data_IF_226130926446
#
_entry.id   IF_226130926446
#
_cell.length_a   1.000
_cell.length_b   1.000
_cell.length_c   1.000
_cell.angle_alpha   90.00
_cell.angle_beta   90.00
_cell.angle_gamma   90.00
#
_symmetry.space_group_name_H-M   'P 1'
#
loop_
_entity.id
_entity.type
_entity.pdbx_description
1 polymer ?
#
# COMPACT_ATOMS: atom_id res chain seq x y z
N UNK A 1 -10.74 -18.27 9.73
CA UNK A 1 -9.03 -17.74 9.78
C UNK A 1 -8.67 -17.99 8.33
N UNK A 2 -8.27 -16.84 7.30
CA UNK A 2 -7.91 -17.42 6.15
C UNK A 2 -6.62 -17.03 6.33
N UNK A 3 -5.63 -18.36 6.19
CA UNK A 3 -4.77 -18.50 6.01
C UNK A 3 -3.61 -17.35 4.90
N UNK A 4 -3.30 -16.39 4.32
CA UNK A 4 -2.93 -15.40 3.05
C UNK A 4 -1.17 -15.79 3.36
N UNK A 5 -0.66 -15.92 1.90
CA UNK A 5 0.59 -15.92 1.61
C UNK A 5 1.30 -15.07 2.14
N UNK A 6 2.29 -15.01 3.50
CA UNK A 6 2.82 -14.25 4.06
C UNK A 6 4.28 -14.23 3.19
N UNK A 7 5.14 -13.22 2.59
CA UNK A 7 6.41 -13.36 2.20
C UNK A 7 7.47 -12.85 2.93
N UNK A 8 8.91 -13.90 3.96
CA UNK A 8 9.05 -13.91 5.25
C UNK A 8 10.86 -13.73 4.58
N UNK A 9 11.54 -12.96 4.65
CA UNK A 9 12.93 -12.75 4.41
C UNK A 9 13.74 -11.49 5.42
N UNK A 10 14.91 -12.19 5.29
CA UNK A 10 15.91 -11.56 6.17
C UNK A 10 15.87 -11.52 7.45
N UNK A 11 16.61 -11.13 8.06
CA UNK A 11 16.75 -11.18 9.93
C UNK A 11 16.11 -9.75 10.17
N UNK A 12 16.26 -9.85 11.67
CA UNK A 12 16.07 -8.41 12.38
C UNK A 12 14.67 -7.98 12.97
N UNK A 13 14.66 -6.53 13.12
CA UNK A 13 12.81 -5.87 13.48
C UNK A 13 12.62 -5.99 12.22
N UNK A 14 11.53 -6.75 12.36
CA UNK A 14 10.38 -6.71 11.57
C UNK A 14 9.54 -5.75 10.99
N UNK A 15 9.51 -5.57 9.28
CA UNK A 15 9.72 -4.85 8.70
C UNK A 15 7.98 -5.18 7.54
N UNK A 16 6.78 -4.69 7.65
CA UNK A 16 5.83 -5.20 7.29
C UNK A 16 5.14 -4.56 5.79
N UNK A 17 5.42 -4.77 4.97
CA UNK A 17 5.16 -3.75 3.47
C UNK A 17 4.11 -4.45 3.17
N UNK A 18 2.63 -3.35 3.04
CA UNK A 18 1.71 -3.88 2.63
C UNK A 18 1.18 -3.18 0.90
N UNK A 19 0.89 -3.81 0.06
CA UNK A 19 1.17 -3.69 -1.31
C UNK A 19 -0.48 -2.74 -1.53
N UNK A 20 -0.83 -2.08 -2.52
CA UNK A 20 -1.79 -1.32 -2.78
C UNK A 20 -2.77 -1.87 -3.94
N UNK A 21 -4.06 -1.40 -4.27
CA UNK A 21 -4.88 -2.13 -5.17
C UNK A 21 -4.19 -2.61 -6.78
N UNK A 22 -4.44 -3.66 -6.99
CA UNK A 22 -3.83 -4.15 -7.92
C UNK A 22 -2.12 -5.00 -8.17
N UNK A 23 -1.69 -4.21 -7.19
CA UNK A 23 -0.61 -5.22 -6.34
C UNK A 23 -0.30 -6.22 -6.00
N UNK A 24 0.74 -7.04 -5.96
CA UNK A 24 1.31 -8.23 -5.03
C UNK A 24 2.23 -7.87 -4.37
N UNK A 25 2.70 -8.89 -3.88
CA UNK A 25 4.03 -9.25 -2.85
C UNK A 25 5.58 -8.75 -4.23
N UNK A 26 5.15 -9.06 -4.93
CA UNK A 26 6.57 -9.20 -6.21
C UNK A 26 6.22 -7.52 -6.50
N UNK A 27 6.15 -6.53 -5.78
CA UNK A 27 5.80 -5.59 -6.30
C UNK A 27 6.96 -4.23 -5.52
N UNK A 28 7.28 -5.23 -4.62
CA UNK A 28 8.38 -4.98 -3.42
C UNK A 28 9.86 -5.54 -4.03
N UNK A 29 10.08 -6.17 -5.00
CA UNK A 29 11.47 -6.98 -5.29
C UNK A 29 12.32 -6.04 -5.21
N UNK A 30 12.51 -4.71 -5.57
CA UNK A 30 13.68 -3.71 -5.44
C UNK A 30 13.69 -3.22 -3.75
N UNK A 31 13.00 -3.53 -3.53
CA UNK A 31 13.04 -2.76 -2.11
C UNK A 31 13.20 -4.29 -1.03
N UNK A 32 12.64 -5.56 -1.47
CA UNK A 32 13.32 -6.59 -0.24
C UNK A 32 14.95 -6.55 -0.82
N UNK A 33 15.42 -6.82 -1.63
CA UNK A 33 16.97 -7.03 -2.28
C UNK A 33 17.86 -6.14 -1.47
N UNK A 34 17.26 -4.67 -0.97
CA UNK A 34 18.17 -4.14 -0.39
C UNK A 34 17.67 -3.96 1.08
N UNK A 35 16.38 -4.23 1.71
CA UNK A 35 16.10 -3.74 2.66
C UNK A 35 16.05 -5.10 3.56
N UNK A 36 16.43 -6.22 3.42
CA UNK A 36 16.13 -7.83 3.89
C UNK A 36 17.69 -7.94 4.83
N UNK A 37 18.97 -7.39 4.53
CA UNK A 37 20.33 -6.93 5.07
C UNK A 37 20.04 -6.43 5.96
N UNK A 38 18.88 -5.56 6.76
CA UNK A 38 18.93 -4.77 7.72
C UNK A 38 17.60 -4.93 8.49
N UNK A 39 16.84 -6.22 7.66
CA UNK A 39 15.10 -6.07 8.43
C UNK A 39 15.14 -7.58 8.44
N UNK A 40 13.62 -8.02 9.04
CA UNK A 40 13.32 -9.15 8.75
C UNK A 40 11.61 -8.78 7.88
N UNK A 41 11.93 -8.36 6.59
CA UNK A 41 10.68 -7.99 5.52
C UNK A 41 9.78 -9.03 5.33
N UNK A 42 8.52 -9.11 5.63
CA UNK A 42 7.15 -9.56 5.71
C UNK A 42 6.08 -9.29 5.24
N UNK A 43 6.07 -9.98 3.89
CA UNK A 43 4.97 -9.24 2.96
C UNK A 43 3.55 -9.95 2.57
N UNK A 44 2.25 -9.20 3.00
CA UNK A 44 1.14 -10.46 2.83
C UNK A 44 1.16 -9.78 1.16
N UNK A 45 0.54 -11.26 1.01
CA UNK A 45 -0.42 -11.19 -0.53
C UNK A 45 -1.64 -10.76 0.34
N UNK A 46 -2.55 -9.99 0.03
CA UNK A 46 -3.86 -9.30 -0.21
C UNK A 46 -4.89 -10.51 -0.43
N UNK A 47 -5.97 -10.94 0.49
CA UNK A 47 -6.87 -11.65 -0.23
C UNK A 47 -7.38 -11.66 -1.39
N UNK A 48 -7.50 -12.38 -2.78
CA UNK A 48 -8.00 -12.16 -3.85
C UNK A 48 -6.80 -11.56 -4.50
N UNK A 49 -5.46 -11.08 -4.30
CA UNK A 49 -4.46 -10.56 -4.97
C UNK A 49 -3.09 -11.47 -4.48
N UNK A 50 -2.61 -11.54 -6.20
CA UNK A 50 -0.84 -12.24 -5.86
C UNK A 50 -0.95 -13.35 -5.63
N UNK A 51 -0.05 -14.18 -4.75
CA UNK A 51 -0.19 -15.13 -4.54
C UNK A 51 -1.33 -16.31 -3.42
N UNK A 52 -2.23 -14.58 -2.75
CA UNK A 52 -3.16 -15.18 -2.41
C UNK A 52 -4.38 -14.69 -3.31
N UNK A 53 -4.73 -15.19 -4.66
CA UNK A 53 -6.00 -15.05 -5.53
C UNK A 53 -6.46 -16.03 -5.61
N UNK A 54 -6.38 -17.12 -4.70
CA UNK A 54 -7.84 -18.15 -4.38
C UNK A 54 -8.43 -17.82 -2.93
N UNK A 55 -7.62 -17.17 -2.25
CA UNK A 55 -8.44 -16.67 -0.46
C UNK A 55 -9.60 -15.76 -1.46
N UNK A 56 -10.83 -15.99 -0.56
CA UNK A 56 -12.00 -14.82 -0.50
C UNK A 56 -11.76 -13.46 -0.25
N UNK A 57 -11.84 -12.09 -1.51
CA UNK A 57 -11.33 -11.38 -1.18
C UNK A 57 -12.61 -10.25 -0.17
N UNK A 58 -11.95 -9.45 0.22
CA UNK A 58 -12.15 -8.30 1.48
C UNK A 58 -12.91 -7.65 0.40
N UNK A 59 -13.72 -7.22 1.07
CA UNK A 59 -15.16 -5.82 0.34
C UNK A 59 -14.67 -4.47 1.46
N UNK A 60 -13.71 -4.80 2.26
CA UNK A 60 -13.84 -3.44 3.44
C UNK A 60 -11.89 -3.23 4.04
N UNK A 61 -11.68 -2.30 4.11
CA UNK A 61 -10.13 -2.26 4.36
C UNK A 61 -9.79 -2.67 5.76
N UNK A 62 -10.79 -2.34 6.48
CA UNK A 62 -11.11 -3.49 8.23
C UNK A 62 -10.99 -4.77 7.83
N UNK A 63 -11.21 -5.40 7.19
CA UNK A 63 -11.59 -6.62 6.67
C UNK A 63 -9.82 -7.02 6.41
N UNK A 64 -9.41 -6.63 5.49
CA UNK A 64 -8.22 -6.76 5.33
C UNK A 64 -6.93 -6.23 5.98
N UNK A 65 -6.96 -5.61 6.93
CA UNK A 65 -6.04 -5.25 7.97
C UNK A 65 -6.24 -6.18 8.95
N UNK A 66 -7.70 -6.93 9.45
CA UNK A 66 -7.84 -8.00 10.54
C UNK A 66 -6.81 -9.37 9.45
N UNK A 67 -7.21 -9.56 8.36
CA UNK A 67 -6.95 -10.74 7.69
C UNK A 67 -5.21 -10.48 7.87
N UNK A 68 -4.09 -9.34 7.73
CA UNK A 68 -3.09 -9.07 7.59
C UNK A 68 -2.60 -9.35 9.02
N UNK A 69 -3.14 -8.77 10.24
CA UNK A 69 -3.11 -9.37 11.52
C UNK A 69 -3.02 -10.48 12.02
N UNK A 70 -4.13 -11.01 11.56
CA UNK A 70 -4.05 -12.84 11.88
C UNK A 70 -2.95 -13.36 11.55
N UNK A 71 -2.48 -13.44 9.92
CA UNK A 71 -1.13 -13.84 10.00
C UNK A 71 -0.33 -13.26 10.33
N UNK A 72 -0.09 -12.11 10.88
CA UNK A 72 1.32 -12.05 11.64
C UNK A 72 1.72 -12.40 13.21
N UNK A 73 0.38 -12.66 13.75
CA UNK A 73 0.31 -13.18 14.92
C UNK A 73 -0.01 -14.96 14.77
N UNK A 74 -0.03 -15.31 13.85
CA UNK A 74 0.39 -17.09 13.34
C UNK A 74 1.78 -17.07 13.09
N UNK A 75 2.48 -16.33 13.13
CA UNK A 75 3.84 -15.91 12.72
C UNK A 75 4.63 -15.55 13.95
N UNK A 76 3.59 -14.97 15.25
CA UNK A 76 4.31 -14.78 16.63
C UNK A 76 5.11 -13.58 16.24
N UNK A 77 4.85 -12.43 15.32
CA UNK A 77 5.31 -11.03 15.20
C UNK A 77 4.27 -10.51 15.88
N UNK A 78 4.96 -9.95 17.30
CA UNK A 78 4.12 -9.13 18.00
C UNK A 78 4.48 -7.70 17.93
N UNK A 79 5.54 -7.22 17.84
CA UNK A 79 5.74 -5.46 17.35
C UNK A 79 6.43 -5.48 15.80
N UNK A 80 6.08 -4.70 15.05
CA UNK A 80 7.11 -4.35 13.70
C UNK A 80 6.92 -2.82 13.34
N UNK A 81 7.64 -2.94 12.16
CA UNK A 81 7.68 -1.18 11.48
C UNK A 81 6.11 -1.77 10.40
N UNK A 82 5.83 -0.59 10.17
CA UNK A 82 4.44 -0.64 8.67
C UNK A 82 4.74 0.15 7.80
N UNK A 83 4.66 0.16 6.52
CA UNK A 83 4.40 0.13 5.17
C UNK A 83 3.11 -0.12 4.70
N UNK A 84 2.81 0.88 4.12
CA UNK A 84 1.39 0.72 3.37
C UNK A 84 1.47 1.55 2.21
N UNK A 85 1.41 0.98 0.93
CA UNK A 85 1.45 1.60 -0.30
C UNK A 85 -0.08 1.78 -0.67
N UNK A 86 -0.46 3.08 -1.34
CA UNK A 86 -1.90 3.43 -1.66
C UNK A 86 -3.15 2.97 -0.72
N UNK A 87 -3.87 1.90 -1.42
CA UNK A 87 -4.69 1.25 -0.50
C UNK A 87 -4.58 0.45 1.04
N UNK A 88 -3.01 -0.17 0.64
CA UNK A 88 -2.28 -0.65 1.51
C UNK A 88 -1.84 0.31 2.33
N UNK A 89 -2.33 1.87 2.34
CA UNK A 89 -1.57 2.76 3.32
C UNK A 89 -2.62 3.39 3.94
N UNK A 90 -4.17 2.94 3.62
CA UNK A 90 -5.63 2.97 4.13
C UNK A 90 -5.40 1.71 5.20
N UNK A 91 -5.14 0.76 4.86
CA UNK A 91 -4.82 -0.37 5.84
C UNK A 91 -4.13 -0.33 7.04
N UNK A 92 -2.73 0.22 6.66
CA UNK A 92 -2.24 0.60 7.44
C UNK A 92 -2.57 1.40 8.54
N UNK A 93 -3.25 2.51 8.24
CA UNK A 93 -4.12 3.33 9.17
C UNK A 93 -4.95 2.69 9.99
N UNK A 94 -5.95 1.40 9.31
CA UNK A 94 -6.77 0.96 9.82
C UNK A 94 -6.18 -0.23 10.65
N UNK A 95 -4.82 -1.07 10.42
CA UNK A 95 -3.88 -1.25 11.29
C UNK A 95 -3.74 -0.40 12.57
N UNK A 96 -3.17 0.43 12.91
CA UNK A 96 -3.03 2.07 13.73
C UNK A 96 -4.21 2.09 14.71
N UNK A 97 -5.26 2.08 14.45
CA UNK A 97 -6.96 1.79 15.14
C UNK A 97 -6.78 0.55 15.80
N UNK A 98 -6.65 -0.28 15.18
CA UNK A 98 -6.51 -1.90 16.06
C UNK A 98 -5.31 -2.32 16.71
N UNK A 99 -4.71 -1.67 16.45
CA UNK A 99 -3.26 -2.66 17.60
C UNK A 99 -1.60 -1.68 17.02
N UNK A 100 -2.02 -0.26 17.71
CA UNK A 100 -1.01 1.00 17.54
C UNK A 100 -0.34 0.87 18.16
N UNK A 101 -0.20 -0.09 19.59
CA UNK A 101 0.70 -0.18 20.35
C UNK A 101 2.16 -1.48 19.90
N UNK A 102 1.34 -2.15 18.92
CA UNK A 102 2.28 -3.22 18.45
C UNK A 102 3.34 -2.59 16.98
N UNK A 103 3.40 -1.54 16.75
CA UNK A 103 3.18 -0.64 15.28
C UNK A 103 4.43 -0.19 15.90
N UNK A 104 5.50 -0.41 15.78
CA UNK A 104 6.90 0.86 15.87
C UNK A 104 6.92 2.19 15.46
N UNK A 105 6.72 1.85 14.15
CA UNK A 105 6.83 2.87 13.24
C UNK A 105 5.92 2.83 12.25
N UNK A 106 5.46 4.05 11.51
CA UNK A 106 4.28 3.89 10.61
C UNK A 106 4.82 4.94 9.33
N UNK A 107 4.70 4.01 7.94
CA UNK A 107 5.06 4.97 7.08
C UNK A 107 3.68 4.72 5.99
N UNK A 108 3.06 6.13 5.36
CA UNK A 108 2.08 6.11 4.90
C UNK A 108 2.59 6.59 3.29
N UNK A 109 2.48 5.72 2.51
CA UNK A 109 3.03 6.00 0.88
C UNK A 109 2.24 6.40 -0.26
N UNK A 110 2.65 7.39 -0.72
CA UNK A 110 1.47 7.39 -2.32
C UNK A 110 -0.28 7.03 -1.61
N UNK A 111 -0.77 7.34 -0.33
CA UNK A 111 -2.05 7.13 0.09
C UNK A 111 -2.52 8.62 0.96
N UNK A 112 -3.74 8.81 0.82
CA UNK A 112 -4.49 9.57 1.79
C UNK A 112 -5.71 8.87 2.61
N UNK A 113 -6.60 10.22 3.79
CA UNK A 113 -7.34 9.60 4.68
C UNK A 113 -8.71 9.09 4.05
N UNK A 114 -8.76 9.05 2.82
CA UNK A 114 -10.10 8.68 2.50
C UNK A 114 -9.73 7.93 0.79
N UNK A 115 -10.67 7.18 0.61
CA UNK A 115 -10.52 6.51 -0.62
C UNK A 115 -11.41 7.23 -1.94
N UNK A 116 -12.44 7.48 -1.81
CA UNK A 116 -13.36 8.62 -2.64
C UNK A 116 -12.22 9.86 -2.69
N UNK A 117 -11.70 10.30 -3.62
CA UNK A 117 -10.94 11.57 -3.61
C UNK A 117 -11.22 12.54 -4.72
N UNK A 118 -11.44 13.86 -4.04
CA UNK A 118 -12.06 14.58 -5.68
C UNK A 118 -10.93 15.11 -6.31
N UNK A 119 -11.43 14.98 -7.22
CA UNK A 119 -9.80 15.16 -8.73
C UNK A 119 -8.86 13.67 -9.01
N UNK A 120 -9.40 12.89 -8.48
CA UNK A 120 -9.05 11.75 -8.50
C UNK A 120 -8.88 11.62 -10.71
N UNK A 121 -8.28 10.79 -11.02
CA UNK A 121 -7.92 10.87 -12.85
C UNK A 121 -9.43 9.81 -12.67
N UNK A 122 -9.87 9.78 -12.29
CA UNK A 122 -11.64 8.84 -12.25
C UNK A 122 -12.38 8.48 -10.94
N UNK A 123 -13.42 8.60 -11.02
CA UNK A 123 -14.20 8.20 -10.08
C UNK A 123 -13.80 6.51 -9.92
N UNK A 124 -14.24 5.89 -8.91
CA UNK A 124 -14.03 4.76 -8.10
C UNK A 124 -15.15 4.04 -8.77
N UNK A 125 -16.83 4.60 -9.31
CA UNK A 125 -17.81 3.81 -9.78
C UNK A 125 -17.37 3.61 -11.22
N UNK A 126 -16.48 5.05 -11.69
CA UNK A 126 -16.22 4.33 -13.39
C UNK A 126 -14.91 3.42 -13.31
N UNK A 127 -14.17 3.09 -12.85
CA UNK A 127 -13.11 2.32 -13.03
C UNK A 127 -14.13 0.63 -12.58
N UNK A 128 -14.94 0.77 -11.50
CA UNK A 128 -15.70 -0.50 -11.02
C UNK A 128 -16.62 -1.09 -12.70
N UNK A 129 -17.28 0.35 -13.23
CA UNK A 129 -17.84 -0.03 -14.66
C UNK A 129 -17.09 -0.07 -15.89
N UNK A 130 -15.95 0.31 -16.02
CA UNK A 130 -14.74 -0.22 -17.03
C UNK A 130 -14.26 -1.72 -16.65
N UNK A 131 -14.45 -2.10 -15.37
CA UNK A 131 -13.37 -3.43 -15.04
C UNK A 131 -14.83 -4.51 -15.43
N UNK A 132 -16.25 -4.05 -15.32
CA UNK A 132 -17.24 -5.22 -16.11
C UNK A 132 -17.32 -5.33 -17.50
N UNK A 133 -16.92 -3.85 -18.16
CA UNK A 133 -16.92 -3.64 -19.81
C UNK A 133 -15.87 -4.30 -20.55
N UNK A 134 -14.65 -3.83 -19.55
CA UNK A 134 -13.32 -3.95 -20.89
C UNK A 134 -12.32 -5.16 -19.53
N UNK A 135 -13.09 -5.62 -19.04
CA UNK A 135 -12.18 -6.69 -18.12
C UNK A 135 -11.51 -6.19 -17.47
N UNK A 136 -10.98 -7.22 -16.53
CA UNK A 136 -9.48 -6.56 -15.69
C UNK A 136 -8.38 -6.40 -15.90
N UNK A 137 -7.62 -7.13 -16.90
CA UNK A 137 -6.83 -6.81 -17.53
C UNK A 137 -6.39 -5.38 -18.19
N UNK A 138 -7.45 -5.03 -19.21
CA UNK A 138 -7.27 -3.85 -19.67
C UNK A 138 -7.94 -2.86 -19.05
N UNK A 139 -8.73 -2.87 -17.61
CA UNK A 139 -9.15 -1.84 -16.90
C UNK A 139 -7.36 -1.69 -15.81
N UNK A 140 -7.37 -3.00 -15.38
CA UNK A 140 -5.62 -2.67 -14.49
C UNK A 140 -4.19 -2.11 -15.74
N UNK A 141 -4.18 -2.71 -16.82
CA UNK A 141 -3.07 -1.90 -17.20
C UNK A 141 -2.96 -0.44 -17.79
N UNK A 142 -4.78 0.02 -17.85
CA UNK A 142 -4.51 1.47 -18.03
C UNK A 142 -4.49 2.00 -17.02
N UNK A 143 -5.02 1.80 -15.58
CA UNK A 143 -5.33 2.67 -14.12
C UNK A 143 -2.98 2.31 -13.97
N UNK A 144 -2.87 0.91 -14.06
CA UNK A 144 -1.13 1.11 -13.77
C UNK A 144 -0.50 2.22 -14.44
N UNK A 145 -0.59 2.70 -15.79
CA UNK A 145 -0.08 3.48 -16.81
C UNK A 145 -0.50 4.89 -16.23
N UNK A 146 -1.08 5.80 -15.02
CA UNK A 146 -1.28 6.93 -14.67
C UNK A 146 -0.48 6.61 -13.41
N UNK A 147 0.57 5.23 -12.61
CA UNK A 147 1.17 5.06 -11.64
C UNK A 147 2.71 5.62 -12.30
N UNK A 148 2.98 6.34 -12.90
CA UNK A 148 4.26 6.10 -13.50
C UNK A 148 4.26 7.00 -14.45
N UNK A 149 5.21 8.08 -14.64
CA UNK A 149 5.80 9.11 -15.48
C UNK A 149 6.05 8.58 -16.79
N UNK A 150 6.70 7.82 -17.30
CA UNK A 150 7.09 6.49 -18.39
C UNK A 150 5.77 6.19 -18.71
N UNK A 151 5.02 5.69 -18.00
CA UNK A 151 3.70 5.31 -18.39
C UNK A 151 4.11 3.64 -18.42
N UNK A 152 3.47 2.69 -19.38
CA UNK A 152 3.81 1.37 -19.70
C UNK A 152 5.66 1.20 -20.27
N UNK A 153 6.38 2.20 -20.66
CA UNK A 153 7.88 2.39 -20.69
C UNK A 153 8.42 2.50 -19.42
N UNK A 154 7.80 2.37 -18.10
CA UNK A 154 8.71 2.28 -17.35
C UNK A 154 9.35 1.34 -16.92
N UNK A 155 10.69 1.09 -16.57
CA UNK A 155 11.34 0.01 -16.11
C UNK A 155 11.18 -1.41 -15.38
N UNK A 156 10.32 -1.17 -14.31
CA UNK A 156 9.42 -1.91 -13.43
C UNK A 156 8.14 -2.06 -14.18
N UNK A 157 7.51 -1.64 -14.89
CA UNK A 157 6.11 -1.27 -15.02
C UNK A 157 5.41 -2.87 -14.96
N UNK A 158 6.61 -3.85 -16.32
CA UNK A 158 5.48 -5.16 -15.83
C UNK A 158 5.41 -6.41 -14.72
N UNK A 159 6.32 -5.18 -13.73
CA UNK A 159 5.53 -5.87 -12.35
C UNK A 159 3.77 -5.76 -12.10
N UNK A 160 3.71 -4.49 -12.68
CA UNK A 160 1.87 -4.02 -12.19
C UNK A 160 1.16 -5.35 -13.57
N UNK A 161 1.72 -5.46 -14.60
CA UNK A 161 0.79 -6.17 -15.31
C UNK A 161 0.79 -7.58 -14.72
N UNK A 162 2.08 -7.91 -14.11
CA UNK A 162 2.08 -9.74 -13.22
C UNK A 162 0.92 -9.46 -12.77
N UNK A 163 1.23 -8.48 -11.71
CA UNK A 163 0.23 -8.31 -10.35
C UNK A 163 -1.28 -8.51 -10.90
N UNK A 164 -1.62 -7.62 -11.69
CA UNK A 164 -2.97 -7.70 -12.40
C UNK A 164 -3.62 -9.00 -12.68
N UNK A 165 -2.50 -10.38 -13.67
CA UNK A 165 -2.46 -11.38 -14.31
C UNK A 165 -3.38 -12.38 -12.66
N UNK A 166 -2.94 -12.30 -11.50
CA UNK A 166 -2.73 -12.87 -10.49
C UNK A 166 -3.76 -12.12 -9.44
N UNK A 167 -4.58 -11.22 -10.31
CA UNK A 167 -5.77 -10.71 -9.55
C UNK A 167 -6.70 -11.16 -9.65
N UNK A 168 -7.93 -11.87 -8.51
CA UNK A 168 -9.44 -12.11 -9.11
C UNK A 168 -10.08 -11.13 -9.73
N UNK A 169 -11.27 -11.01 -10.32
CA UNK A 169 -12.05 -10.11 -11.17
C UNK A 169 -12.29 -9.52 -9.41
N UNK A 170 -12.80 -10.53 -8.87
CA UNK A 170 -14.09 -10.28 -7.06
C UNK A 170 -13.19 -9.26 -6.65
N UNK A 171 -11.55 -9.43 -6.59
CA UNK A 171 -10.97 -8.73 -5.49
C UNK A 171 -10.64 -7.61 -6.18
N UNK A 172 -10.90 -7.27 -7.41
CA UNK A 172 -10.16 -6.22 -8.19
C UNK A 172 -11.83 -4.77 -7.76
N UNK A 173 -13.22 -5.80 -7.98
CA UNK A 173 -14.37 -5.38 -7.65
C UNK A 173 -14.67 -4.84 -5.74
N UNK A 174 -14.25 -5.66 -4.93
CA UNK A 174 -14.15 -5.57 -3.65
C UNK A 174 -13.28 -5.22 -3.47
N UNK A 175 -11.90 -4.60 -3.62
CA UNK A 175 -11.07 -3.58 -3.76
C UNK A 175 -11.72 -2.35 -4.28
N UNK A 176 -12.44 -1.90 -4.95
CA UNK A 176 -12.55 -0.55 -5.32
C UNK A 176 -13.88 -0.50 -4.08
N UNK A 177 -14.36 -1.12 -3.86
CA UNK A 177 -16.13 -1.08 -3.04
C UNK A 177 -15.09 -1.10 -1.48
N UNK A 178 -13.96 -1.34 -1.08
CA UNK A 178 -13.23 -1.36 0.28
C UNK A 178 -12.60 0.15 -0.06
N UNK A 179 -12.29 0.48 -0.85
CA UNK A 179 -11.64 1.94 -0.84
C UNK A 179 -12.84 3.29 -0.48
N UNK A 180 -13.89 2.90 -1.69
CA UNK A 180 -14.84 3.71 -1.80
C UNK A 180 -15.35 4.18 -0.87
N UNK A 181 -15.62 3.05 0.27
CA UNK A 181 -16.26 3.31 1.16
C UNK A 181 -15.46 3.53 3.16
N UNK A 182 -14.39 3.49 2.51
CA UNK A 182 -13.31 3.64 3.89
C UNK A 182 -13.22 4.97 3.92
N UNK A 183 -12.89 5.80 5.39
CA UNK A 183 -12.52 7.07 5.82
C UNK A 183 -11.71 6.58 6.87
N UNK A 184 -10.50 7.30 7.05
CA UNK A 184 -9.65 7.05 8.43
C UNK A 184 -9.87 8.46 8.93
N UNK A 185 -10.40 9.75 8.35
CA UNK A 185 -9.89 10.95 8.96
C UNK A 185 -10.12 11.39 9.98
N UNK A 186 -10.91 10.49 10.81
CA UNK A 186 -11.53 10.99 12.15
C UNK A 186 -10.35 10.21 13.23
N UNK A 187 -9.77 9.26 12.77
CA UNK A 187 -8.63 8.28 13.25
C UNK A 187 -7.45 9.13 13.32
N UNK A 188 -6.78 9.72 13.06
CA UNK A 188 -5.81 10.43 12.10
C UNK A 188 -5.03 11.30 13.65
N UNK A 189 -5.76 11.83 14.24
CA UNK A 189 -5.24 12.44 15.71
C UNK A 189 -5.19 11.47 16.83
N UNK A 190 -5.90 9.76 16.23
CA UNK A 190 -5.40 8.54 17.23
C UNK A 190 -4.31 8.37 17.02
N UNK A 191 -3.24 8.52 16.35
CA UNK A 191 -2.20 7.67 15.48
C UNK A 191 -0.80 8.40 16.18
N UNK A 192 -0.35 7.76 17.33
CA UNK A 192 0.96 8.29 18.11
C UNK A 192 2.06 7.88 17.89
N UNK A 193 2.13 6.63 16.44
CA UNK A 193 3.20 6.32 16.22
C UNK A 193 4.12 7.26 15.36
N UNK A 194 5.31 7.77 15.54
CA UNK A 194 6.07 8.29 14.57
C UNK A 194 5.81 8.25 13.05
N UNK A 195 5.35 8.68 12.13
CA UNK A 195 4.74 8.32 10.70
C UNK A 195 6.12 9.23 9.96
N UNK A 196 6.17 8.51 9.02
CA UNK A 196 6.44 9.15 7.80
C UNK A 196 5.38 9.07 6.55
N UNK A 197 5.29 10.42 6.16
CA UNK A 197 4.33 10.22 4.83
C UNK A 197 5.31 10.35 3.84
N UNK A 198 5.15 9.42 2.65
CA UNK A 198 5.95 9.11 1.44
C UNK A 198 4.86 9.58 0.16
N UNK A 199 5.34 10.81 -0.11
CA UNK A 199 4.71 10.92 -1.89
C UNK A 199 5.48 11.78 -2.74
N UNK A 200 4.97 11.13 -4.25
CA UNK A 200 5.97 11.57 -5.17
C UNK A 200 5.18 12.77 -5.88
N UNK A 201 5.75 13.87 -6.52
CA UNK A 201 4.77 15.37 -6.75
C UNK A 201 4.21 15.53 -7.66
N UNK A 202 4.25 14.06 -8.80
CA UNK A 202 3.74 13.43 -9.91
C UNK A 202 2.17 12.62 -9.90
N UNK A 203 1.96 12.29 -8.51
CA UNK A 203 0.85 11.47 -8.18
C UNK A 203 -0.42 11.97 -8.74
N UNK A 204 -0.61 10.80 -9.77
CA UNK A 204 -2.46 11.15 -10.50
C UNK A 204 -3.32 10.84 -9.72
N UNK A 205 -2.97 9.60 -8.76
CA UNK A 205 -3.94 8.91 -7.92
C UNK A 205 -4.69 9.52 -6.56
N UNK A 206 -3.20 10.29 -5.59
CA UNK A 206 -3.54 11.22 -4.94
C UNK A 206 -2.82 12.75 -4.53
N UNK A 207 -3.49 13.29 -4.70
CA UNK A 207 -3.15 14.94 -4.40
C UNK A 207 -2.60 15.25 -3.49
N UNK A 208 -1.78 16.18 -3.13
CA UNK A 208 -0.86 17.23 -2.35
C UNK A 208 -2.07 17.52 -1.32
N UNK A 209 -3.21 17.79 -1.66
CA UNK A 209 -3.91 17.63 -0.17
C UNK A 209 -4.61 16.72 0.50
N UNK A 210 -4.28 15.73 0.09
CA UNK A 210 -4.43 14.03 0.98
C UNK A 210 -3.34 14.08 1.11
N UNK A 211 -1.74 14.17 0.87
CA UNK A 211 -0.64 13.81 1.91
C UNK A 211 -0.48 15.02 3.15
N UNK A 212 -1.12 16.07 2.48
CA UNK A 212 -1.05 17.32 3.09
C UNK A 212 -1.98 17.33 4.41
N UNK A 213 -3.40 16.15 4.46
CA UNK A 213 -4.35 15.98 5.52
C UNK A 213 -3.69 15.18 6.31
N UNK A 214 -2.60 14.06 5.58
CA UNK A 214 -2.06 13.24 6.83
C UNK A 214 -1.34 14.10 7.60
N UNK A 215 -0.01 14.53 6.52
CA UNK A 215 0.80 15.39 7.75
C UNK A 215 0.34 16.46 8.67
N UNK A 216 -1.25 17.16 8.50
CA UNK A 216 -1.42 18.01 9.27
C UNK A 216 -1.94 17.45 10.70
N UNK A 217 -2.70 16.52 10.65
CA UNK A 217 -3.78 15.64 11.48
C UNK A 217 -3.07 14.66 12.36
N UNK A 218 -1.92 13.77 11.80
CA UNK A 218 -1.18 13.00 12.27
C UNK A 218 0.12 13.30 13.66
N UNK A 219 -0.16 13.18 14.48
CA UNK A 219 0.53 14.31 15.36
C UNK A 219 2.37 14.05 15.20
N UNK A 220 2.57 13.23 14.95
CA UNK A 220 3.95 12.67 14.87
C UNK A 220 4.52 12.06 13.60
N UNK A 221 3.99 12.91 12.62
CA UNK A 221 4.56 12.95 11.48
C UNK A 221 5.14 13.85 10.48
N UNK A 222 5.87 13.33 9.53
CA UNK A 222 6.72 14.30 8.78
C UNK A 222 6.63 14.04 7.21
N UNK A 223 6.29 14.16 6.18
CA UNK A 223 6.31 14.58 4.79
C UNK A 223 7.84 14.58 4.46
N UNK A 224 7.75 12.98 3.81
CA UNK A 224 8.95 13.92 2.47
C UNK A 224 8.69 13.03 0.90
N UNK A 225 8.40 14.73 -0.12
CA UNK A 225 8.24 14.70 -1.32
C UNK A 225 9.27 13.89 -1.80
N UNK A 226 8.74 13.32 -3.29
CA UNK A 226 10.46 12.77 -3.51
C UNK A 226 9.75 13.60 -5.28
N UNK A 227 10.75 14.04 -5.93
CA UNK A 227 10.53 15.18 -6.69
C UNK A 227 10.23 14.03 -8.25
N UNK A 228 10.20 14.09 -9.26
CA UNK A 228 9.78 13.93 -10.61
C UNK A 228 9.50 12.25 -10.27
N UNK A 229 8.15 12.34 -9.70
CA UNK A 229 7.92 10.42 -9.67
C UNK A 229 6.25 10.72 -9.72
N UNK A 230 5.64 9.81 -10.21
CA UNK A 230 4.20 9.55 -9.76
C UNK A 230 4.10 8.55 -8.64
N UNK A 231 3.07 7.68 -8.93
CA UNK A 231 2.27 7.09 -7.60
C UNK A 231 3.26 6.13 -7.08
N UNK A 232 3.97 5.47 -8.27
CA UNK A 232 4.74 4.29 -7.89
C UNK A 232 6.31 4.70 -7.75
N UNK A 233 6.53 5.83 -6.89
CA UNK A 233 8.24 6.12 -6.45
C UNK A 233 9.14 5.05 -5.86
N UNK A 234 8.99 4.07 -5.13
CA UNK A 234 9.71 2.71 -5.39
C UNK A 234 9.99 2.20 -6.20
N UNK A 235 9.14 1.93 -7.54
CA UNK A 235 9.59 1.56 -8.55
C UNK A 235 10.53 2.25 -9.56
N UNK A 236 9.75 3.90 -9.79
CA UNK A 236 10.56 4.97 -10.32
C UNK A 236 11.78 5.34 -10.03
N UNK A 237 12.49 5.39 -8.45
CA UNK A 237 13.43 5.93 -7.92
C UNK A 237 13.94 4.78 -6.96
N UNK A 238 14.02 3.67 -6.90
CA UNK A 238 14.21 2.58 -6.05
C UNK A 238 15.43 2.87 -4.76
N UNK A 239 16.21 3.51 -5.28
CA UNK A 239 17.49 3.90 -4.79
C UNK A 239 17.07 4.98 -3.26
N UNK A 240 16.55 6.12 -4.04
CA UNK A 240 15.91 6.98 -3.06
C UNK A 240 14.83 6.90 -2.31
N UNK A 241 13.57 5.81 -2.60
CA UNK A 241 13.07 5.18 -1.65
C UNK A 241 13.12 4.52 -0.49
N UNK A 242 14.52 3.50 -1.09
CA UNK A 242 14.96 2.53 0.32
C UNK A 242 16.12 3.46 1.14
N UNK A 243 16.69 4.51 0.31
CA UNK A 243 17.36 5.12 1.49
C UNK A 243 16.53 6.10 2.30
N UNK A 244 15.39 6.42 1.67
CA UNK A 244 14.04 7.42 2.37
C UNK A 244 13.51 6.31 3.91
N UNK A 245 13.22 5.50 3.80
CA UNK A 245 12.67 4.69 4.41
C UNK A 245 13.80 4.00 5.75
N UNK A 246 14.58 3.76 5.41
CA UNK A 246 15.62 3.19 6.18
C UNK A 246 16.38 4.54 7.06
N UNK A 247 16.51 5.33 6.77
CA UNK A 247 16.81 6.45 7.30
C UNK A 247 15.76 6.87 8.26
N UNK A 248 14.85 6.73 7.84
CA UNK A 248 13.35 6.90 9.11
C UNK A 248 13.27 5.90 9.91
N UNK A 249 13.54 4.67 9.24
CA UNK A 249 13.20 3.41 10.38
C UNK A 249 14.62 3.28 11.07
N UNK A 250 15.75 3.85 11.18
CA UNK A 250 16.87 3.70 11.86
C UNK A 250 17.44 4.58 12.87
N UNK A 251 16.41 5.73 12.88
CA UNK A 251 16.23 6.67 13.96
C UNK A 251 15.76 6.60 15.06
N UNK A 252 16.45 6.95 16.15
CA UNK A 252 15.89 6.40 17.31
C UNK A 252 15.36 7.29 17.81
#
# INVERSE_FOLDING_TARGET
>A
MQDIFLEDIGSGTPLVLVHGFLGSSDMWIPQVNYLKEDFRVLIPALPGFGKSNRIKSCDSIECMAKTILESLELKKIDNFNLLGHSMGGMIAQEMTKLVGGKILKLICYGTGPRGSIPGRFETIDQSREKLKTNGLENTAHRIAKTWFIKEDKAKYFYLCDEAAKQTSIEAADNGLVAMKNWSGVDNLKDIKNKTLIIWGDKDKAYNYNQVETLNNNIPNSELKVIEGCSHNVHLEKPDAFNKTITEFLKRI
#
